data_IF_601563419101
#
_entry.id   IF_601563419101
#
_cell.length_a   1.000
_cell.length_b   1.000
_cell.length_c   1.000
_cell.angle_alpha   90.00
_cell.angle_beta   90.00
_cell.angle_gamma   90.00
#
_symmetry.space_group_name_H-M   'P 1'
#
loop_
_entity.id
_entity.type
_entity.pdbx_description
1 polymer ?
#
# COMPACT_ATOMS: atom_id res chain seq x y z
N UNK A 1 0.78 32.13 31.36
CA UNK A 1 0.06 30.39 32.05
C UNK A 1 -0.51 30.58 33.04
N UNK A 2 -0.89 30.07 33.50
CA UNK A 2 -1.30 29.77 35.05
C UNK A 2 -0.20 28.19 35.62
N UNK A 3 -0.49 28.51 36.90
CA UNK A 3 0.40 26.98 37.28
C UNK A 3 -0.56 25.89 37.15
N UNK A 4 -1.69 25.78 36.20
CA UNK A 4 -2.12 24.75 36.47
C UNK A 4 -1.74 24.00 35.31
N UNK A 5 -1.74 25.22 34.12
CA UNK A 5 -1.68 24.84 32.71
C UNK A 5 -0.19 24.43 32.57
N UNK A 6 0.91 25.01 33.14
CA UNK A 6 2.09 24.81 33.18
C UNK A 6 2.17 23.31 33.96
N UNK A 7 1.83 22.93 34.64
CA UNK A 7 1.42 21.46 35.43
C UNK A 7 1.40 20.58 34.09
N UNK A 8 0.08 20.97 33.04
CA UNK A 8 0.08 20.24 32.22
C UNK A 8 0.21 19.44 31.50
N UNK A 9 1.26 20.97 30.66
CA UNK A 9 2.02 21.09 29.85
C UNK A 9 3.54 20.12 30.23
N UNK A 10 3.83 20.01 31.48
CA UNK A 10 4.97 19.87 32.05
C UNK A 10 4.92 17.66 31.90
N UNK A 11 3.56 17.08 32.60
CA UNK A 11 3.17 16.63 32.56
C UNK A 11 3.20 15.56 31.14
N UNK A 12 3.02 16.30 30.39
CA UNK A 12 2.59 15.65 28.85
C UNK A 12 3.54 15.54 28.04
N UNK A 13 4.68 16.59 28.42
CA UNK A 13 6.24 16.82 28.05
C UNK A 13 6.99 15.28 28.75
N UNK A 14 6.33 15.16 29.61
CA UNK A 14 7.42 14.22 30.35
C UNK A 14 6.69 12.86 30.03
N UNK A 15 5.92 12.97 29.69
CA UNK A 15 5.47 11.24 29.42
C UNK A 15 5.99 11.34 27.96
N UNK A 16 6.06 12.14 27.13
CA UNK A 16 6.29 11.71 25.73
C UNK A 16 8.11 11.83 25.70
N UNK A 17 8.89 12.22 26.51
CA UNK A 17 9.90 12.57 27.08
C UNK A 17 10.59 10.63 27.13
N UNK A 18 9.53 10.07 28.33
CA UNK A 18 9.96 8.89 28.56
C UNK A 18 9.63 7.85 28.00
N UNK A 19 8.55 8.08 27.07
CA UNK A 19 8.31 6.82 25.76
C UNK A 19 9.57 6.92 24.70
N UNK A 20 10.25 8.27 24.58
CA UNK A 20 10.64 8.75 23.68
C UNK A 20 12.32 7.67 23.94
N UNK A 21 12.54 7.87 24.80
CA UNK A 21 13.51 7.16 26.17
C UNK A 21 13.48 5.36 25.63
N UNK A 22 12.23 5.38 26.17
CA UNK A 22 12.01 3.65 25.89
C UNK A 22 12.08 3.30 24.50
N UNK A 23 11.83 3.94 23.09
CA UNK A 23 12.25 3.64 22.23
C UNK A 23 13.75 3.86 21.46
N UNK A 24 14.13 4.79 22.23
CA UNK A 24 15.31 5.03 21.91
C UNK A 24 15.96 3.71 22.41
N UNK A 25 15.98 3.28 23.35
CA UNK A 25 16.52 1.78 24.33
C UNK A 25 16.54 0.51 23.04
N UNK A 26 15.68 0.68 22.37
CA UNK A 26 15.36 -0.51 21.76
C UNK A 26 16.20 -0.59 20.64
N UNK A 27 17.46 0.18 20.64
CA UNK A 27 19.00 0.02 19.46
C UNK A 27 19.76 -1.10 20.55
N UNK A 28 19.26 -1.37 21.34
CA UNK A 28 19.90 -2.49 22.24
C UNK A 28 19.90 -3.57 22.23
N UNK A 29 18.10 -3.91 21.54
CA UNK A 29 17.70 -5.12 20.83
C UNK A 29 18.18 -5.50 19.89
N UNK A 30 18.43 -4.61 18.80
CA UNK A 30 19.00 -4.72 17.94
C UNK A 30 20.17 -5.94 17.72
N UNK A 31 20.31 -7.11 18.17
CA UNK A 31 21.05 -7.72 18.41
C UNK A 31 20.83 -8.99 17.79
N UNK A 32 21.94 -10.63 17.64
CA UNK A 32 21.50 -11.36 17.55
C UNK A 32 20.48 -12.01 17.95
N UNK A 33 19.42 -11.64 18.97
CA UNK A 33 18.33 -11.93 18.92
C UNK A 33 17.44 -11.41 18.08
N UNK A 34 17.36 -10.25 17.93
CA UNK A 34 16.82 -10.05 16.78
C UNK A 34 16.78 -10.69 15.49
N UNK A 35 18.20 -10.54 15.50
CA UNK A 35 18.86 -11.41 14.09
C UNK A 35 17.81 -12.79 13.68
N UNK A 36 17.90 -13.44 14.97
CA UNK A 36 17.11 -14.96 15.17
C UNK A 36 15.87 -14.86 15.04
N UNK A 37 15.02 -13.80 15.39
CA UNK A 37 13.75 -13.58 15.20
C UNK A 37 13.13 -13.25 13.89
N UNK A 38 14.02 -12.44 13.04
CA UNK A 38 13.59 -12.02 11.75
C UNK A 38 14.07 -13.41 10.58
N UNK A 39 14.86 -14.08 11.31
CA UNK A 39 14.88 -15.42 10.30
C UNK A 39 14.27 -16.43 10.23
N UNK A 40 13.91 -16.64 11.72
CA UNK A 40 12.33 -17.24 12.08
C UNK A 40 11.24 -16.82 11.52
N UNK A 41 10.82 -15.72 11.28
CA UNK A 41 9.59 -15.20 10.76
C UNK A 41 9.94 -15.32 9.32
N UNK A 42 10.70 -14.99 8.54
CA UNK A 42 10.75 -14.72 7.20
C UNK A 42 10.66 -16.81 6.59
N UNK A 43 11.34 -17.51 7.18
CA UNK A 43 11.16 -18.96 6.69
C UNK A 43 9.88 -19.49 7.15
N UNK A 44 9.26 -18.78 7.99
CA UNK A 44 7.48 -19.46 8.44
C UNK A 44 6.88 -19.34 7.07
N UNK A 45 6.10 -20.47 6.82
CA UNK A 45 5.77 -21.11 5.61
C UNK A 45 4.13 -21.00 6.20
N UNK A 46 4.23 -21.42 7.53
CA UNK A 46 2.57 -20.52 8.27
C UNK A 46 2.20 -19.64 7.91
N UNK A 47 1.87 -19.46 9.08
CA UNK A 47 0.94 -17.66 9.63
C UNK A 47 2.34 -17.27 11.33
N UNK A 48 2.39 -16.02 11.80
CA UNK A 48 2.61 -15.62 12.55
C UNK A 48 1.77 -15.54 13.70
N UNK A 49 1.15 -16.37 14.48
CA UNK A 49 0.43 -16.51 15.81
C UNK A 49 0.80 -15.45 16.91
N UNK A 50 0.21 -14.09 16.69
CA UNK A 50 0.52 -13.19 18.00
C UNK A 50 -0.36 -13.33 19.11
N UNK A 51 -0.02 -13.27 20.36
CA UNK A 51 -0.26 -13.36 21.65
C UNK A 51 -0.10 -12.50 22.74
N UNK A 52 -0.90 -12.39 23.51
CA UNK A 52 -0.71 -10.97 24.51
C UNK A 52 -2.28 -11.11 25.04
N UNK A 53 -1.76 -10.26 26.48
CA UNK A 53 -3.31 -10.27 27.21
C UNK A 53 -3.27 -8.52 27.96
N UNK A 54 -4.43 -8.27 27.74
CA UNK A 54 -4.69 -7.17 28.18
C UNK A 54 -4.04 -6.00 27.26
N UNK A 55 -2.94 -4.78 27.81
CA UNK A 55 -2.49 -3.87 26.60
C UNK A 55 -1.96 -4.39 26.08
N UNK A 56 -0.81 -5.78 26.41
CA UNK A 56 -0.08 -6.10 25.53
C UNK A 56 -0.93 -6.75 24.27
N UNK A 57 -1.67 -7.52 24.22
CA UNK A 57 -2.81 -8.56 23.26
C UNK A 57 -3.38 -7.24 22.39
N UNK A 58 -3.54 -5.52 23.27
CA UNK A 58 -3.87 -4.58 21.91
C UNK A 58 -2.89 -4.31 21.09
N UNK A 59 -1.60 -4.13 21.30
CA UNK A 59 -0.25 -4.14 20.44
C UNK A 59 -0.27 -5.37 19.61
N UNK A 60 -0.31 -6.46 20.29
CA UNK A 60 -0.27 -7.90 19.77
C UNK A 60 -1.18 -7.62 17.98
N UNK A 61 -2.26 -7.41 18.46
CA UNK A 61 -3.39 -7.23 17.35
C UNK A 61 -2.87 -6.31 16.86
N UNK A 62 -2.96 -4.86 16.74
CA UNK A 62 -1.39 -4.19 15.84
C UNK A 62 -0.71 -4.34 15.44
N UNK A 63 0.46 -4.95 16.10
CA UNK A 63 1.42 -6.07 15.13
C UNK A 63 1.20 -6.59 14.01
N UNK A 64 0.42 -7.87 14.39
CA UNK A 64 -0.51 -8.49 13.37
C UNK A 64 -1.61 -7.91 11.95
N UNK A 65 -2.02 -6.68 12.41
CA UNK A 65 -2.56 -6.25 11.30
C UNK A 65 -1.45 -5.68 10.18
N UNK A 66 -0.39 -4.96 11.11
CA UNK A 66 0.70 -4.21 10.66
C UNK A 66 1.58 -5.75 9.27
N UNK A 67 1.92 -6.96 9.80
CA UNK A 67 2.82 -8.07 9.45
C UNK A 67 1.76 -8.85 8.47
N UNK A 68 0.59 -8.59 8.48
CA UNK A 68 -0.97 -9.03 7.34
C UNK A 68 -0.77 -7.73 6.18
N UNK A 69 -0.56 -6.74 6.55
CA UNK A 69 -0.99 -5.72 5.92
C UNK A 69 0.39 -5.31 4.90
N UNK A 70 1.61 -5.52 5.14
CA UNK A 70 3.47 -5.72 4.42
C UNK A 70 3.44 -7.63 4.18
N UNK A 71 2.44 -8.27 3.80
CA UNK A 71 2.69 -9.37 3.12
C UNK A 71 3.28 -10.72 3.83
N UNK A 72 3.24 -10.38 5.54
CA UNK A 72 3.54 -11.09 6.58
C UNK A 72 2.05 -12.37 7.42
N UNK A 73 1.78 -13.71 6.64
CA UNK A 73 0.30 -13.67 7.28
C UNK A 73 0.69 -13.55 8.12
N UNK A 74 -0.31 -13.22 9.52
CA UNK A 74 -0.54 -13.32 10.76
C UNK A 74 -2.10 -13.24 11.85
N UNK A 75 -1.65 -13.74 12.64
CA UNK A 75 -3.24 -13.43 13.41
C UNK A 75 -2.98 -13.60 14.73
N UNK A 76 -3.93 -12.43 15.21
CA UNK A 76 -3.88 -12.60 17.11
C UNK A 76 -4.94 -13.78 17.09
N UNK A 77 -4.40 -14.19 18.41
CA UNK A 77 -5.14 -15.32 19.37
C UNK A 77 -4.73 -14.46 20.90
N UNK A 78 -6.35 -14.65 21.04
CA UNK A 78 -6.41 -14.77 22.70
C UNK A 78 -5.63 -15.76 23.56
N UNK A 79 -4.81 -15.51 24.62
CA UNK A 79 -4.23 -16.55 25.07
C UNK A 79 -5.10 -17.46 26.06
N UNK A 80 -6.18 -16.87 26.62
CA UNK A 80 -6.86 -17.64 27.41
C UNK A 80 -7.66 -18.26 26.09
N UNK A 81 -8.37 -17.94 25.21
CA UNK A 81 -9.17 -18.45 24.00
C UNK A 81 -8.58 -19.32 23.34
N UNK A 82 -7.33 -19.41 23.37
CA UNK A 82 -6.30 -20.64 22.77
C UNK A 82 -6.37 -21.82 23.76
N UNK A 83 -6.56 -21.70 24.62
CA UNK A 83 -6.83 -22.80 26.37
C UNK A 83 -8.18 -23.11 25.92
N UNK A 84 -8.82 -22.74 25.01
CA UNK A 84 -10.43 -22.86 25.36
C UNK A 84 -10.84 -23.69 23.90
N UNK A 85 -9.93 -23.27 22.88
CA UNK A 85 -10.46 -24.44 21.90
C UNK A 85 -9.55 -24.06 20.50
N UNK A 86 -9.42 -22.35 20.44
CA UNK A 86 -8.43 -21.86 19.18
C UNK A 86 -7.33 -22.39 19.11
N UNK A 87 -6.91 -23.11 19.91
CA UNK A 87 -5.30 -23.85 19.41
C UNK A 87 -6.09 -24.74 18.00
N UNK A 88 -6.80 -24.65 17.71
CA UNK A 88 -7.35 -25.70 16.26
C UNK A 88 -6.75 -24.89 15.30
N UNK A 89 -6.94 -23.27 15.78
CA UNK A 89 -6.17 -22.54 14.33
C UNK A 89 -4.64 -22.69 14.14
N UNK A 90 -4.22 -23.07 14.98
CA UNK A 90 -2.20 -23.16 14.53
C UNK A 90 -2.38 -24.57 14.41
N UNK A 91 -1.15 -24.42 13.59
CA UNK A 91 -0.24 -25.63 12.29
C UNK A 91 0.95 -25.94 12.81
N UNK A 92 1.77 -26.78 11.96
CA UNK A 92 3.05 -26.96 12.69
C UNK A 92 3.78 -26.14 12.43
N UNK A 93 3.67 -25.29 10.98
CA UNK A 93 4.24 -24.56 10.23
C UNK A 93 4.24 -22.92 10.54
N UNK A 94 3.19 -22.83 11.56
CA UNK A 94 3.14 -21.57 12.24
C UNK A 94 4.69 -21.09 12.85
N UNK A 95 4.96 -19.91 13.53
CA UNK A 95 5.85 -19.14 14.37
C UNK A 95 4.82 -18.14 15.49
N UNK A 96 5.04 -18.44 16.55
CA UNK A 96 5.00 -17.91 17.61
C UNK A 96 5.28 -16.62 18.18
N UNK A 97 4.13 -15.10 17.86
CA UNK A 97 4.91 -14.12 18.64
C UNK A 97 4.68 -13.69 19.97
N UNK A 98 4.95 -13.84 21.27
CA UNK A 98 3.84 -13.74 22.49
C UNK A 98 4.97 -12.71 23.08
N UNK A 99 4.01 -11.48 23.60
CA UNK A 99 4.15 -10.20 24.05
C UNK A 99 3.66 -10.08 25.38
N UNK A 100 4.42 -10.21 26.12
CA UNK A 100 4.06 -9.45 28.22
C UNK A 100 5.59 -8.44 28.34
N UNK A 101 4.91 -7.80 29.04
CA UNK A 101 6.37 -6.71 29.68
C UNK A 101 6.94 -7.68 30.67
N UNK A 102 6.18 -8.23 31.87
CA UNK A 102 6.93 -8.91 32.76
C UNK A 102 7.34 -10.50 32.10
N UNK A 103 6.94 -11.09 31.13
CA UNK A 103 6.90 -12.34 30.46
C UNK A 103 6.43 -13.25 32.03
N UNK A 104 5.66 -12.68 32.79
CA UNK A 104 5.20 -13.44 33.53
C UNK A 104 3.49 -13.42 33.62
N UNK A 105 2.84 -13.13 32.69
CA UNK A 105 1.21 -13.08 32.29
C UNK A 105 1.03 -14.57 32.75
N UNK A 106 -0.21 -15.38 33.07
CA UNK A 106 -0.02 -16.22 33.61
C UNK A 106 -0.65 -17.45 32.68
N UNK A 107 -1.91 -16.99 31.86
CA UNK A 107 -2.41 -17.19 30.74
C UNK A 107 -1.99 -17.49 29.43
N UNK A 108 -0.60 -16.63 29.11
CA UNK A 108 0.36 -16.54 27.99
C UNK A 108 1.59 -17.67 28.59
N UNK A 109 1.76 -17.64 29.55
CA UNK A 109 2.85 -18.61 30.35
C UNK A 109 2.46 -20.32 30.18
N UNK A 110 1.35 -20.17 30.69
CA UNK A 110 1.05 -21.57 30.52
C UNK A 110 0.60 -22.34 29.00
N UNK A 111 0.14 -21.26 28.05
CA UNK A 111 -0.01 -21.50 26.92
C UNK A 111 1.66 -21.56 25.89
N UNK A 112 2.42 -21.31 26.10
CA UNK A 112 3.59 -21.21 25.52
C UNK A 112 4.32 -22.66 25.84
N UNK A 113 4.44 -23.84 27.05
CA UNK A 113 4.69 -25.21 26.70
C UNK A 113 3.73 -26.09 25.77
N UNK A 114 2.54 -25.31 25.64
CA UNK A 114 1.65 -26.25 24.69
C UNK A 114 1.95 -25.72 22.97
N UNK A 115 2.67 -24.93 23.23
CA UNK A 115 2.76 -24.54 21.85
C UNK A 115 3.89 -25.26 21.27
N UNK A 116 4.98 -25.54 22.46
CA UNK A 116 6.12 -25.72 22.25
C UNK A 116 6.03 -27.56 21.76
N UNK A 117 5.11 -28.57 22.62
CA UNK A 117 4.46 -29.43 22.73
C UNK A 117 4.28 -30.40 21.28
N UNK A 118 3.67 -28.79 20.54
CA UNK A 118 3.34 -29.20 19.23
C UNK A 118 4.44 -28.93 18.17
N UNK A 119 5.70 -28.30 18.31
CA UNK A 119 6.28 -27.97 17.45
C UNK A 119 6.98 -26.42 17.06
N UNK A 120 5.92 -26.02 17.84
CA UNK A 120 5.73 -24.67 17.25
C UNK A 120 7.31 -23.82 17.60
N UNK A 121 7.81 -23.31 16.60
CA UNK A 121 8.85 -21.70 17.22
C UNK A 121 8.26 -20.95 18.08
N UNK A 122 9.05 -20.45 19.43
CA UNK A 122 8.82 -19.38 20.17
C UNK A 122 9.62 -17.47 19.99
N UNK A 123 8.86 -17.18 19.53
CA UNK A 123 9.29 -15.81 20.22
C UNK A 123 8.70 -14.62 21.21
N UNK A 124 9.83 -14.67 21.83
CA UNK A 124 8.93 -13.53 23.37
C UNK A 124 9.47 -12.12 23.17
N UNK A 125 8.75 -11.22 23.45
CA UNK A 125 9.41 -9.53 23.57
C UNK A 125 8.26 -10.09 24.85
N UNK A 126 9.61 -9.37 25.99
CA UNK A 126 9.55 -8.93 27.23
C UNK A 126 10.42 -8.17 27.67
N UNK A 127 10.32 -7.44 28.96
CA UNK A 127 11.83 -7.02 29.85
C UNK A 127 12.64 -7.66 30.59
N UNK A 128 12.21 -8.67 31.26
CA UNK A 128 12.50 -9.78 31.94
C UNK A 128 13.19 -10.71 30.77
N UNK A 129 14.35 -11.14 30.45
CA UNK A 129 15.05 -12.27 29.96
C UNK A 129 14.66 -13.55 30.89
N UNK A 130 14.44 -13.47 32.21
CA UNK A 130 14.71 -14.86 33.36
C UNK A 130 13.14 -15.27 33.53
N UNK A 131 12.17 -14.87 32.75
CA UNK A 131 10.97 -14.84 32.99
C UNK A 131 10.27 -16.42 32.40
N UNK A 132 9.15 -16.54 33.26
CA UNK A 132 8.70 -18.19 32.63
C UNK A 132 8.32 -17.61 31.05
N UNK A 133 7.93 -16.99 30.12
CA UNK A 133 7.58 -16.39 28.62
C UNK A 133 9.53 -16.97 28.26
N UNK A 134 9.73 -16.20 28.40
CA UNK A 134 11.55 -16.55 27.81
C UNK A 134 12.04 -18.09 27.73
N UNK A 135 12.03 -18.44 28.97
CA UNK A 135 12.55 -20.18 29.27
C UNK A 135 11.83 -21.23 28.08
N UNK A 136 10.67 -20.85 27.46
CA UNK A 136 9.95 -21.35 26.68
C UNK A 136 10.08 -21.15 25.48
N UNK A 137 11.05 -19.60 25.08
CA UNK A 137 10.81 -19.37 23.65
C UNK A 137 12.10 -19.46 23.13
N UNK A 138 12.23 -19.67 21.83
CA UNK A 138 13.46 -19.97 21.05
C UNK A 138 14.41 -18.94 21.04
N UNK A 139 13.39 -17.59 20.92
CA UNK A 139 14.34 -16.71 21.16
C UNK A 139 13.57 -15.38 22.22
N UNK A 140 14.07 -14.29 22.62
CA UNK A 140 13.63 -13.00 23.94
C UNK A 140 14.21 -12.56 23.50
N UNK A 141 13.42 -11.20 22.71
CA UNK A 141 14.05 -9.60 22.33
C UNK A 141 13.64 -9.03 23.61
N UNK A 142 14.48 -8.88 24.41
CA UNK A 142 14.33 -7.73 25.42
C UNK A 142 14.11 -6.08 25.51
N UNK A 143 13.08 -5.69 26.04
CA UNK A 143 12.26 -3.92 25.60
C UNK A 143 13.43 -2.71 26.11
N UNK A 144 14.26 -3.80 27.18
CA UNK A 144 15.21 -2.45 27.95
C UNK A 144 14.35 -1.32 28.32
N UNK A 145 13.10 -1.35 28.86
CA UNK A 145 12.35 -0.14 29.55
C UNK A 145 12.91 0.12 30.61
N UNK A 146 12.83 0.85 31.27
CA UNK A 146 13.31 1.39 33.09
C UNK A 146 12.08 1.53 33.47
N UNK A 147 11.44 2.48 33.12
CA UNK A 147 9.97 2.52 33.73
C UNK A 147 8.98 3.09 33.07
N UNK A 148 7.47 2.50 33.10
CA UNK A 148 6.59 3.45 32.81
C UNK A 148 6.66 5.11 32.61
N UNK A 149 5.67 5.73 31.60
CA UNK A 149 5.40 7.11 31.96
C UNK A 149 5.04 8.01 32.88
N UNK A 150 3.94 6.84 33.42
CA UNK A 150 2.85 6.93 34.66
C UNK A 150 3.59 7.21 35.86
N UNK A 151 3.43 8.48 37.08
CA UNK A 151 4.22 8.00 38.24
C UNK A 151 4.43 7.24 39.15
N UNK A 152 3.12 6.40 39.15
CA UNK A 152 3.27 5.01 39.59
C UNK A 152 4.26 4.07 39.28
N UNK A 153 4.30 4.06 37.93
CA UNK A 153 5.18 3.06 37.62
C UNK A 153 4.35 1.95 37.09
N UNK A 154 3.17 1.93 37.02
CA UNK A 154 1.17 1.54 36.67
C UNK A 154 0.92 1.13 35.61
N UNK A 155 0.64 1.96 34.95
CA UNK A 155 -0.03 1.96 33.38
C UNK A 155 0.97 1.85 32.88
N UNK A 156 0.51 1.00 31.68
CA UNK A 156 1.65 0.58 30.41
C UNK A 156 1.32 1.54 29.54
N UNK A 157 2.41 1.77 28.90
CA UNK A 157 3.11 3.74 28.25
C UNK A 157 4.45 3.28 27.79
N UNK A 158 5.34 3.32 28.19
CA UNK A 158 6.41 3.04 27.68
C UNK A 158 6.68 1.73 27.03
N UNK A 159 6.52 0.63 28.12
CA UNK A 159 6.51 -0.81 27.44
C UNK A 159 5.80 -0.65 26.21
N UNK A 160 4.31 -0.55 26.05
CA UNK A 160 3.64 -0.32 24.96
C UNK A 160 3.91 -0.01 24.04
N UNK A 161 4.54 1.25 24.11
CA UNK A 161 5.07 2.07 22.93
C UNK A 161 6.25 1.71 22.34
N UNK A 162 7.35 0.90 23.22
CA UNK A 162 8.51 0.01 23.06
C UNK A 162 8.35 -0.95 21.80
N UNK A 163 7.03 -2.31 22.88
CA UNK A 163 6.27 -3.06 22.06
C UNK A 163 6.31 -3.39 20.64
N UNK A 164 5.23 -1.52 20.42
CA UNK A 164 4.72 -1.49 19.14
C UNK A 164 6.09 -1.38 18.09
N UNK A 165 6.93 -0.32 18.70
CA UNK A 165 8.15 0.29 17.86
C UNK A 165 8.41 -1.05 17.26
N UNK A 166 9.22 -1.94 18.27
CA UNK A 166 9.75 -3.20 18.03
C UNK A 166 9.03 -4.23 17.29
N UNK A 167 7.84 -4.20 17.07
CA UNK A 167 6.73 -5.12 15.82
C UNK A 167 6.73 -4.74 14.36
N UNK A 168 6.35 -3.01 14.62
CA UNK A 168 7.13 -2.37 13.14
C UNK A 168 8.49 -2.30 12.80
N UNK A 169 9.64 -2.52 13.50
CA UNK A 169 10.73 -2.98 13.36
C UNK A 169 11.05 -4.16 12.39
N UNK A 170 10.24 -5.39 13.38
CA UNK A 170 10.02 -6.59 12.39
C UNK A 170 9.13 -6.52 10.90
N UNK A 171 7.84 -6.00 11.32
CA UNK A 171 7.31 -5.89 10.08
C UNK A 171 7.94 -5.20 8.67
N UNK A 172 8.65 -4.05 8.78
CA UNK A 172 9.33 -3.34 8.07
C UNK A 172 10.40 -3.96 7.76
N UNK A 173 10.89 -4.48 8.38
CA UNK A 173 12.91 -5.39 7.87
C UNK A 173 11.82 -7.20 7.32
N UNK A 174 11.25 -7.78 7.55
CA UNK A 174 10.32 -8.48 6.51
C UNK A 174 9.84 -8.16 5.39
N UNK A 175 9.13 -6.84 5.24
CA UNK A 175 9.03 -6.54 4.38
C UNK A 175 9.91 -6.08 3.23
N UNK A 176 10.76 -5.27 3.83
CA UNK A 176 12.29 -5.41 2.72
C UNK A 176 12.67 -6.72 2.65
N UNK A 177 12.79 -7.42 3.06
CA UNK A 177 13.66 -8.89 2.62
C UNK A 177 12.46 -9.77 1.84
N UNK A 178 11.26 -9.39 2.37
CA UNK A 178 10.54 -10.05 1.04
C UNK A 178 10.47 -9.55 -0.55
N UNK A 179 11.00 -8.44 -0.39
CA UNK A 179 10.86 -7.29 -1.39
C UNK A 179 9.37 -6.81 -2.09
N UNK A 180 8.54 -6.51 -0.96
CA UNK A 180 7.31 -6.58 -1.04
C UNK A 180 6.86 -5.16 -1.63
N UNK A 181 6.49 -4.88 -2.62
CA UNK A 181 6.48 -4.05 -3.17
C UNK A 181 5.19 -2.94 -3.31
N UNK A 182 4.69 -2.38 -3.85
CA UNK A 182 3.35 -0.69 -3.82
C UNK A 182 2.39 -1.97 -4.41
N UNK A 183 2.86 -2.72 -5.71
CA UNK A 183 1.60 -3.50 -5.83
C UNK A 183 1.26 -4.71 -5.25
N UNK A 184 2.22 -5.30 -4.58
CA UNK A 184 1.75 -6.09 -3.59
C UNK A 184 0.95 -5.06 -2.58
N UNK A 185 0.91 -3.95 -2.44
CA UNK A 185 0.47 -3.05 -1.12
C UNK A 185 -1.14 -2.72 -2.12
N UNK A 186 -0.70 -2.54 -2.52
CA UNK A 186 -2.51 -2.29 -3.41
C UNK A 186 -3.32 -3.37 -3.62
N UNK A 187 -2.64 -4.44 -3.81
CA UNK A 187 -3.34 -6.20 -3.52
C UNK A 187 -4.07 -6.17 -2.11
N UNK A 188 -3.37 -6.03 -1.22
CA UNK A 188 -4.03 -6.54 0.50
C UNK A 188 -4.59 -4.98 0.55
N UNK A 189 -4.36 -4.10 -0.01
CA UNK A 189 -5.44 -3.14 0.27
C UNK A 189 -6.64 -2.11 -0.67
N UNK A 190 -7.49 -2.91 -1.21
CA UNK A 190 -8.10 -2.27 -2.35
C UNK A 190 -9.34 -1.26 -2.13
N UNK A 191 -9.68 -1.21 -0.87
CA UNK A 191 -10.26 0.01 -0.73
C UNK A 191 -10.01 1.20 -0.28
N UNK A 192 -8.71 1.07 0.00
CA UNK A 192 -7.33 2.46 0.50
C UNK A 192 -7.00 3.47 -1.10
N UNK A 193 -7.36 4.56 -0.95
CA UNK A 193 -6.95 5.75 -2.13
C UNK A 193 -5.78 5.01 -2.65
N UNK A 194 -4.79 4.49 -2.18
CA UNK A 194 -3.38 4.23 -2.84
C UNK A 194 -3.89 2.86 -3.45
N UNK A 195 -4.70 1.82 -3.41
CA UNK A 195 -4.93 0.28 -3.78
C UNK A 195 -6.19 1.15 -5.11
N UNK A 196 -7.07 1.84 -4.73
CA UNK A 196 -7.69 2.42 -5.80
C UNK A 196 -7.16 2.65 -7.29
N UNK A 197 -5.96 3.69 -6.88
CA UNK A 197 -4.68 4.53 -7.74
C UNK A 197 -4.25 3.51 -8.88
N UNK A 198 -3.82 2.30 -8.00
CA UNK A 198 -2.78 1.34 -8.39
C UNK A 198 -3.60 0.20 -9.53
N UNK A 199 -5.05 0.04 -9.05
CA UNK A 199 -5.82 -0.73 -9.46
C UNK A 199 -6.62 -0.12 -10.61
N UNK A 200 -6.74 1.30 -10.91
CA UNK A 200 -7.36 1.95 -12.04
C UNK A 200 -7.02 1.98 -13.20
N UNK A 201 -7.82 1.56 -14.16
CA UNK A 201 -7.46 0.62 -15.39
C UNK A 201 -7.87 2.14 -16.14
N UNK A 202 -7.39 2.25 -17.63
CA UNK A 202 -7.90 3.38 -18.41
C UNK A 202 -9.32 3.17 -19.20
N UNK A 203 -9.47 1.62 -19.43
CA UNK A 203 -11.33 1.57 -19.48
C UNK A 203 -12.16 1.95 -18.22
N UNK A 204 -12.07 2.14 -17.05
CA UNK A 204 -12.00 2.59 -15.84
C UNK A 204 -12.98 3.84 -16.29
N UNK A 205 -11.69 5.24 -16.81
CA UNK A 205 -11.77 6.50 -16.95
C UNK A 205 -11.98 7.15 -18.41
N UNK A 206 -12.17 6.52 -19.46
CA UNK A 206 -11.82 6.41 -20.81
C UNK A 206 -13.25 6.79 -21.02
N UNK A 207 -13.62 8.10 -22.33
CA UNK A 207 -14.83 8.11 -22.93
C UNK A 207 -14.72 7.10 -23.58
N UNK A 208 -15.95 6.30 -24.01
CA UNK A 208 -16.15 5.58 -25.01
C UNK A 208 -17.41 5.49 -25.60
N UNK A 209 -18.07 4.54 -26.60
CA UNK A 209 -19.32 5.09 -27.21
C UNK A 209 -19.71 6.03 -27.75
N UNK A 210 -20.87 6.96 -27.92
CA UNK A 210 -20.82 7.55 -28.23
C UNK A 210 -20.29 9.53 -28.17
N UNK A 211 -19.05 9.26 -26.81
CA UNK A 211 -17.98 10.35 -26.29
C UNK A 211 -16.66 9.71 -27.03
N UNK A 212 -16.39 8.63 -27.69
CA UNK A 212 -15.49 8.34 -28.60
C UNK A 212 -15.59 9.39 -29.86
N UNK A 213 -14.50 9.84 -30.09
CA UNK A 213 -13.81 10.67 -31.04
C UNK A 213 -13.64 10.06 -32.05
N UNK A 214 -14.26 9.57 -33.30
CA UNK A 214 -13.67 8.17 -34.58
C UNK A 214 -14.21 9.36 -35.75
N UNK A 215 -13.58 9.47 -36.53
CA UNK A 215 -13.65 9.39 -38.17
C UNK A 215 -13.24 8.98 -39.19
N UNK A 216 -13.24 8.64 -40.17
CA UNK A 216 -12.69 8.44 -41.59
C UNK A 216 -11.67 8.97 -41.88
N UNK A 217 -10.77 8.51 -42.66
CA UNK A 217 -9.40 8.52 -43.17
C UNK A 217 -9.80 9.64 -44.53
N UNK A 218 -11.05 9.24 -45.32
CA UNK A 218 -11.58 9.91 -46.19
C UNK A 218 -12.22 11.40 -45.86
N UNK A 219 -12.49 11.78 -44.76
CA UNK A 219 -13.24 12.88 -44.35
C UNK A 219 -12.35 14.06 -44.24
N UNK A 220 -12.30 14.79 -43.79
CA UNK A 220 -11.72 16.51 -44.29
C UNK A 220 -11.44 16.97 -42.94
N UNK A 221 -10.82 18.12 -42.73
CA UNK A 221 -10.08 18.73 -41.40
C UNK A 221 -11.77 19.57 -40.86
N UNK A 222 -12.53 19.90 -41.95
CA UNK A 222 -14.11 20.30 -41.33
C UNK A 222 -14.69 19.33 -40.59
N UNK A 223 -14.73 18.32 -40.82
CA UNK A 223 -15.52 17.33 -40.55
C UNK A 223 -14.48 16.32 -39.60
N UNK A 224 -13.60 16.79 -39.23
CA UNK A 224 -12.76 15.78 -37.61
C UNK A 224 -12.95 17.29 -36.82
N UNK A 225 -13.26 18.55 -37.00
CA UNK A 225 -13.87 19.63 -36.35
C UNK A 225 -15.07 19.46 -35.40
N UNK A 226 -15.86 18.95 -36.28
CA UNK A 226 -17.17 18.25 -35.87
C UNK A 226 -17.53 17.87 -34.97
N UNK A 227 -16.19 16.41 -35.13
CA UNK A 227 -16.73 15.28 -34.03
C UNK A 227 -15.99 15.60 -32.90
N UNK A 228 -15.04 16.68 -33.06
CA UNK A 228 -14.01 17.03 -31.86
C UNK A 228 -15.38 18.04 -31.22
N UNK A 229 -15.75 18.90 -31.57
CA UNK A 229 -17.18 19.47 -31.20
C UNK A 229 -18.14 18.99 -30.24
N UNK A 230 -18.43 18.02 -31.11
CA UNK A 230 -19.55 16.75 -30.61
C UNK A 230 -19.09 16.38 -29.66
N UNK A 231 -18.14 15.67 -29.37
CA UNK A 231 -17.79 14.74 -28.06
C UNK A 231 -16.92 15.39 -27.18
N UNK A 232 -16.62 16.61 -27.53
CA UNK A 232 -15.83 17.47 -26.58
C UNK A 232 -14.56 16.99 -26.12
N UNK A 233 -14.01 16.30 -27.02
CA UNK A 233 -12.52 15.82 -26.57
C UNK A 233 -11.74 16.59 -26.95
N UNK A 234 -11.34 17.13 -27.44
CA UNK A 234 -10.34 18.32 -28.29
C UNK A 234 -9.36 17.52 -28.94
N UNK A 235 -9.85 16.07 -29.25
CA UNK A 235 -8.51 15.14 -30.27
C UNK A 235 -9.72 14.00 -31.26
N UNK A 236 -9.75 14.03 -32.35
CA UNK A 236 -10.28 12.67 -33.36
C UNK A 236 -8.93 11.64 -33.27
N UNK A 237 -9.76 10.43 -33.27
CA UNK A 237 -8.88 9.16 -33.81
C UNK A 237 -9.63 9.13 -35.44
N UNK A 238 -8.23 9.04 -35.61
CA UNK A 238 -8.76 8.72 -37.73
C UNK A 238 -8.32 7.26 -37.85
N UNK A 239 -9.69 6.46 -38.69
CA UNK A 239 -9.57 5.36 -39.09
C UNK A 239 -9.41 4.70 -40.48
N UNK A 240 -8.78 3.97 -40.68
CA UNK A 240 -8.67 3.73 -42.40
C UNK A 240 -9.63 2.39 -42.67
N UNK A 241 -9.80 1.91 -43.85
CA UNK A 241 -10.71 1.26 -44.13
C UNK A 241 -11.09 -0.37 -43.58
N UNK A 242 -10.40 -0.63 -43.03
CA UNK A 242 -10.42 -2.04 -41.43
C UNK A 242 -11.05 -1.32 -40.08
N UNK A 243 -11.03 -0.46 -40.46
CA UNK A 243 -11.70 0.35 -38.99
C UNK A 243 -10.37 0.20 -37.75
N UNK A 244 -9.04 0.06 -38.19
CA UNK A 244 -8.01 0.20 -37.53
C UNK A 244 -7.36 1.97 -37.15
N UNK A 245 -6.82 2.29 -35.84
CA UNK A 245 -6.46 3.40 -36.50
C UNK A 245 -5.08 3.96 -37.03
N UNK A 246 -5.26 4.71 -37.92
CA UNK A 246 -4.01 5.15 -38.90
C UNK A 246 -3.81 6.56 -38.43
N UNK A 247 -4.46 7.27 -37.81
CA UNK A 247 -3.90 9.01 -37.73
C UNK A 247 -4.67 9.45 -36.51
N UNK A 248 -4.32 10.46 -35.78
CA UNK A 248 -4.43 10.84 -34.77
C UNK A 248 -4.79 12.62 -34.67
N UNK A 249 -5.40 13.20 -34.67
CA UNK A 249 -5.75 15.16 -34.96
C UNK A 249 -6.39 15.43 -33.72
N UNK A 250 -5.41 16.38 -33.12
CA UNK A 250 -5.79 17.46 -32.04
C UNK A 250 -6.53 19.15 -32.76
N UNK A 251 -6.47 19.24 -31.08
CA UNK A 251 -6.53 20.87 -30.88
C UNK A 251 -5.44 22.04 -31.03
N UNK A 252 -4.15 21.40 -30.68
CA UNK A 252 -2.93 21.64 -30.98
C UNK A 252 -2.90 21.38 -31.76
N UNK A 253 -2.54 20.70 -33.29
CA UNK A 253 -2.28 20.44 -34.07
C UNK A 253 -3.13 21.41 -35.26
N UNK A 254 -4.38 21.40 -35.17
CA UNK A 254 -4.89 22.63 -35.87
C UNK A 254 -4.66 23.97 -35.97
N UNK A 255 -4.08 24.59 -34.33
CA UNK A 255 -3.85 25.63 -33.81
C UNK A 255 -2.27 25.91 -34.48
N UNK A 256 -1.48 24.98 -34.32
CA UNK A 256 -0.25 24.75 -35.16
C UNK A 256 -0.46 25.01 -36.98
N UNK A 257 -1.01 24.44 -37.55
CA UNK A 257 -1.45 24.19 -38.82
C UNK A 257 -2.18 25.53 -39.44
N UNK A 258 -2.92 26.16 -38.46
CA UNK A 258 -3.19 27.38 -38.48
C UNK A 258 -2.26 28.88 -38.87
N UNK A 259 -1.40 28.78 -37.52
CA UNK A 259 -0.04 29.38 -37.83
C UNK A 259 0.75 29.21 -39.00
N UNK A 260 1.08 28.05 -39.72
CA UNK A 260 1.59 27.89 -40.63
C UNK A 260 0.57 27.99 -41.60
N UNK A 261 -0.39 28.96 -41.69
CA UNK A 261 -1.11 29.74 -43.04
C UNK A 261 -2.18 28.39 -43.73
N UNK A 262 -2.83 27.73 -43.21
CA UNK A 262 -3.75 27.00 -43.52
C UNK A 262 -4.65 27.50 -43.59
N UNK A 263 -5.55 27.75 -44.50
CA UNK A 263 -6.44 28.63 -44.75
C UNK A 263 -8.31 27.96 -45.27
N UNK A 264 -7.83 26.23 -46.07
CA UNK A 264 -9.22 25.07 -46.30
C UNK A 264 -9.14 24.51 -45.04
N UNK A 265 -9.79 24.06 -44.65
CA UNK A 265 -10.67 23.42 -43.82
C UNK A 265 -11.57 21.94 -44.49
N UNK A 266 -11.62 22.31 -45.80
CA UNK A 266 -11.64 20.99 -46.90
C UNK A 266 -10.61 20.25 -47.57
N UNK A 267 -9.21 20.25 -47.11
CA UNK A 267 -8.22 19.58 -47.19
C UNK A 267 -8.56 18.14 -46.38
N UNK A 268 -8.09 16.98 -46.83
CA UNK A 268 -8.26 15.64 -46.29
C UNK A 268 -7.40 15.76 -45.51
N UNK A 269 -8.28 15.28 -44.24
CA UNK A 269 -7.39 14.49 -42.59
C UNK A 269 -5.95 14.25 -42.91
N UNK A 270 -5.42 13.22 -43.46
CA UNK A 270 -4.65 12.84 -43.86
C UNK A 270 -3.50 13.50 -44.47
N UNK A 271 -3.77 14.42 -44.35
CA UNK A 271 -2.69 15.51 -44.94
C UNK A 271 -1.92 16.31 -43.72
N UNK A 272 -2.48 16.76 -42.72
CA UNK A 272 -2.70 16.94 -41.54
C UNK A 272 -2.42 16.29 -39.94
N UNK A 273 -2.82 15.20 -39.70
CA UNK A 273 -2.98 13.92 -38.85
C UNK A 273 -1.35 13.64 -38.45
N UNK A 274 -1.76 13.54 -37.27
CA UNK A 274 -0.25 12.19 -36.68
C UNK A 274 -0.95 11.35 -37.06
N UNK A 275 0.05 10.46 -38.00
CA UNK A 275 0.30 9.13 -38.45
C UNK A 275 0.80 8.22 -37.33
N UNK A 276 0.61 6.96 -36.95
CA UNK A 276 0.93 6.01 -35.95
C UNK A 276 0.93 7.03 -34.70
N UNK A 277 -0.49 7.18 -33.96
CA UNK A 277 -0.26 8.03 -33.25
C UNK A 277 -0.06 6.93 -31.74
N UNK A 278 0.75 7.56 -30.67
CA UNK A 278 0.60 6.90 -29.28
C UNK A 278 -0.46 6.37 -28.82
N UNK A 279 -0.35 5.32 -28.31
CA UNK A 279 -2.04 4.88 -27.70
C UNK A 279 -1.76 4.22 -26.40
N UNK A 280 -2.76 3.77 -25.98
CA UNK A 280 -2.88 3.43 -24.60
C UNK A 280 -4.24 2.01 -24.71
N UNK A 281 -4.13 0.81 -23.85
CA UNK A 281 -5.45 -0.73 -24.19
C UNK A 281 -6.22 -0.08 -22.98
N UNK A 282 -7.27 0.03 -23.06
CA UNK A 282 -8.43 -0.21 -21.80
C UNK A 282 -7.75 -1.17 -20.53
N UNK A 283 -7.02 -2.08 -20.58
CA UNK A 283 -6.13 -2.52 -19.46
C UNK A 283 -4.96 -1.93 -19.21
N UNK A 284 -4.56 -0.45 -19.82
CA UNK A 284 -3.55 -0.18 -19.09
C UNK A 284 -4.03 0.55 -17.73
N UNK A 285 -2.63 0.73 -17.10
CA UNK A 285 -3.27 1.39 -15.71
C UNK A 285 -3.60 2.81 -15.79
N UNK A 286 -4.39 3.41 -15.37
CA UNK A 286 -3.96 4.78 -14.91
C UNK A 286 -2.65 5.99 -14.92
N UNK A 287 -1.83 5.52 -13.90
CA UNK A 287 -0.94 5.90 -13.47
C UNK A 287 0.30 5.72 -14.37
N UNK A 288 -0.17 4.43 -15.65
CA UNK A 288 1.19 4.31 -16.89
C UNK A 288 0.61 5.29 -17.50
N UNK A 289 -0.78 5.34 -17.80
CA UNK A 289 -1.51 6.30 -19.05
C UNK A 289 -1.14 7.89 -18.44
N UNK A 290 -0.96 8.15 -16.80
CA UNK A 290 -0.65 9.57 -16.62
C UNK A 290 0.81 10.17 -16.93
N UNK A 291 1.39 8.84 -16.71
CA UNK A 291 2.71 8.80 -16.59
C UNK A 291 3.40 9.25 -17.96
N UNK A 292 2.75 8.55 -18.97
CA UNK A 292 2.75 8.61 -20.61
C UNK A 292 2.44 10.33 -21.23
N UNK A 293 1.19 10.59 -20.50
CA UNK A 293 0.80 12.08 -20.88
C UNK A 293 1.89 13.08 -20.18
N UNK A 294 2.55 12.96 -19.17
CA UNK A 294 2.98 13.45 -18.35
C UNK A 294 4.97 13.91 -19.25
N UNK A 295 5.02 12.68 -19.43
CA UNK A 295 6.51 12.73 -20.16
C UNK A 295 6.47 13.20 -21.66
N UNK A 296 5.05 13.02 -22.21
CA UNK A 296 4.93 13.61 -23.62
C UNK A 296 4.69 14.20 -24.10
N UNK A 297 4.22 15.34 -22.69
CA UNK A 297 3.17 16.61 -22.66
C UNK A 297 2.21 16.83 -23.40
N UNK A 298 1.82 16.05 -23.57
CA UNK A 298 0.19 15.76 -24.35
C UNK A 298 -0.81 15.51 -23.60
N UNK A 299 -1.74 16.24 -24.18
CA UNK A 299 -3.12 16.27 -22.93
C UNK A 299 -4.16 15.14 -23.42
N UNK A 300 -4.15 14.24 -24.61
CA UNK A 300 -5.07 12.79 -24.55
C UNK A 300 -4.04 11.93 -25.57
N UNK A 301 -4.69 10.91 -25.08
CA UNK A 301 -4.97 9.63 -25.91
C UNK A 301 -5.80 8.99 -26.49
N UNK A 302 -5.85 8.25 -27.63
CA UNK A 302 -6.35 7.07 -28.10
C UNK A 302 -6.43 6.20 -27.49
N UNK A 303 -7.18 5.71 -27.32
CA UNK A 303 -7.41 4.29 -26.51
C UNK A 303 -7.93 3.50 -27.86
N UNK A 304 -6.89 2.42 -27.88
CA UNK A 304 -7.34 0.88 -28.45
C UNK A 304 -7.17 -0.52 -28.28
N UNK A 305 -8.27 -0.92 -28.90
CA UNK A 305 -8.27 -2.50 -28.48
C UNK A 305 -6.93 -3.01 -29.02
N UNK A 306 -6.21 -3.88 -28.22
CA UNK A 306 -5.14 -4.96 -28.44
C UNK A 306 -5.38 -5.76 -29.12
N UNK A 307 -6.32 -6.56 -29.79
CA UNK A 307 -6.07 -7.44 -30.79
C UNK A 307 -6.36 -6.57 -32.40
N UNK A 308 -6.99 -5.85 -32.06
CA UNK A 308 -7.91 -5.36 -33.35
C UNK A 308 -7.45 -3.95 -33.82
N UNK A 309 -6.40 -3.33 -32.86
CA UNK A 309 -6.52 -1.76 -33.13
C UNK A 309 -7.18 -0.54 -33.37
N UNK A 310 -8.52 -1.53 -33.08
CA UNK A 310 -9.67 0.01 -33.05
C UNK A 310 -9.99 0.77 -31.73
N UNK A 311 -10.26 2.28 -32.54
CA UNK A 311 -10.25 2.95 -31.30
C UNK A 311 -11.35 2.75 -30.70
N UNK A 312 -11.70 2.10 -29.56
CA UNK A 312 -12.36 2.20 -28.51
C UNK A 312 -12.81 2.87 -27.40
N UNK A 313 -11.82 3.91 -27.44
CA UNK A 313 -12.14 5.42 -26.44
C UNK A 313 -10.79 6.47 -26.43
N UNK A 314 -11.36 7.48 -25.95
CA UNK A 314 -10.25 8.77 -25.73
C UNK A 314 -10.36 8.50 -23.87
N UNK A 315 -8.55 8.77 -23.71
CA UNK A 315 -8.58 9.48 -22.30
C UNK A 315 -7.49 10.44 -22.19
N UNK A 316 -8.29 12.00 -21.68
CA UNK A 316 -7.90 13.19 -21.40
C UNK A 316 -6.71 13.20 -19.94
N UNK A 317 -6.39 13.79 -20.18
CA UNK A 317 -5.23 14.58 -18.53
C UNK A 317 -6.39 15.22 -17.62
N UNK A 318 -6.88 15.48 -18.00
CA UNK A 318 -8.28 16.37 -17.15
C UNK A 318 -8.70 14.86 -15.99
N UNK A 319 -9.16 13.72 -17.44
CA UNK A 319 -9.86 12.67 -16.02
C UNK A 319 -8.83 11.96 -15.25
N UNK A 320 -7.44 12.06 -15.82
CA UNK A 320 -6.37 11.33 -14.72
C UNK A 320 -6.40 12.17 -13.59
N UNK A 321 -6.38 13.50 -14.05
CA UNK A 321 -6.17 14.63 -12.74
C UNK A 321 -7.19 14.81 -11.74
N UNK A 322 -8.29 13.96 -12.24
CA UNK A 322 -9.96 14.17 -11.07
C UNK A 322 -9.78 12.73 -10.20
N UNK A 323 -8.66 11.82 -10.80
CA UNK A 323 -8.72 10.82 -9.81
C UNK A 323 -7.03 10.95 -8.85
N UNK A 324 -6.99 12.45 -8.99
CA UNK A 324 -5.37 12.34 -8.33
C UNK A 324 -4.02 11.96 -9.41
N UNK A 325 -3.78 11.52 -10.14
CA UNK A 325 -2.71 11.06 -11.19
C UNK A 325 -2.37 12.09 -12.19
N UNK A 326 -1.07 12.99 -11.47
CA UNK A 326 -1.27 14.01 -12.22
C UNK A 326 0.00 14.82 -11.95
#
# INVERSE_FOLDING_TARGET
MNAKDALILKTARGVIAAESRAVAGLSKTLDASFLKAVRLLETCTGKVVLLGVGKSGLIARKIAATLASTGTRSVYLHPVESLHGDLGMIASDDVALALSYSGETEETAKLLPVLKKQGLPVISITNNPDSRMARYSDVTMRLHVVAEACPFDMVPTSSTTAMLALGDALAVTLMTLKGFDKKRFARLHPGGNLGKLLNLKVGDLMHKGRENPVMKESGTILDALKVMTETKAGAVSVIGAGGRLTGYFTDGDLRRRLQDGLSDLYLPITLVMTSGPLTVHPETTAMEAARLVSERKIDNLPVTDASTGRPVGIIDERDLLKEGLG
#
